data_IF_548091958955
#
_entry.id   IF_548091958955
#
_cell.length_a   1.000
_cell.length_b   1.000
_cell.length_c   1.000
_cell.angle_alpha   90.00
_cell.angle_beta   90.00
_cell.angle_gamma   90.00
#
_symmetry.space_group_name_H-M   'P 1'
#
loop_
_entity.id
_entity.type
_entity.pdbx_description
1 polymer ?
#
# COMPACT_ATOMS: atom_id res chain seq x y z
N UNK A 1 6.98 -10.85 11.31
CA UNK A 1 8.11 -9.36 11.28
C UNK A 1 8.34 -9.03 10.29
N UNK A 2 7.43 -7.82 9.93
CA UNK A 2 7.97 -7.04 8.42
C UNK A 2 9.32 -6.65 8.36
N UNK A 3 10.43 -6.05 8.05
CA UNK A 3 11.58 -6.10 7.46
C UNK A 3 12.05 -4.94 8.21
N UNK A 4 10.98 -3.56 7.94
CA UNK A 4 11.00 -2.53 8.93
C UNK A 4 10.63 -2.53 10.68
N UNK A 5 10.01 -3.35 10.96
CA UNK A 5 9.50 -4.05 12.53
C UNK A 5 11.17 -4.79 12.94
N UNK A 6 11.51 -5.81 12.38
CA UNK A 6 13.16 -5.71 13.03
C UNK A 6 13.85 -4.94 12.92
N UNK A 7 14.24 -3.72 12.14
CA UNK A 7 15.27 -2.91 11.84
C UNK A 7 15.49 -2.11 13.04
N UNK A 8 13.87 -1.30 13.20
CA UNK A 8 13.23 -0.83 14.86
C UNK A 8 13.56 -1.32 16.37
N UNK A 9 13.25 -2.40 15.96
CA UNK A 9 13.29 -2.94 17.23
C UNK A 9 14.65 -3.01 17.76
N UNK A 10 15.83 -3.60 16.75
CA UNK A 10 16.75 -4.31 16.85
C UNK A 10 17.71 -2.81 16.72
N UNK A 11 17.32 -1.21 16.79
CA UNK A 11 18.10 -0.26 17.27
C UNK A 11 17.37 0.10 18.41
N UNK A 12 16.17 0.22 18.95
CA UNK A 12 15.60 0.17 20.45
C UNK A 12 16.45 -0.96 20.96
N UNK A 13 16.82 -1.80 20.62
CA UNK A 13 17.79 -2.93 21.74
C UNK A 13 19.10 -2.50 21.87
N UNK A 14 19.76 -1.81 20.77
CA UNK A 14 20.89 -1.55 20.68
C UNK A 14 20.86 0.15 21.70
N UNK A 15 20.01 0.66 21.79
CA UNK A 15 20.10 1.72 23.02
C UNK A 15 19.21 1.32 24.47
N UNK A 16 19.52 -0.12 24.80
CA UNK A 16 18.92 -0.39 26.10
C UNK A 16 17.38 0.03 26.18
N UNK A 17 16.56 -0.02 25.27
CA UNK A 17 15.35 -0.03 25.52
C UNK A 17 14.81 -1.11 26.03
N UNK A 18 13.84 -1.75 27.37
CA UNK A 18 13.21 -2.84 27.10
C UNK A 18 12.31 -3.44 26.44
N UNK A 19 12.72 -4.73 25.78
CA UNK A 19 12.02 -5.35 24.97
C UNK A 19 10.53 -5.30 25.14
N UNK A 20 9.49 -4.89 26.21
CA UNK A 20 8.48 -4.62 26.32
C UNK A 20 7.94 -3.08 25.25
N UNK A 21 8.65 -2.38 25.29
CA UNK A 21 8.96 -1.37 24.88
C UNK A 21 8.99 -0.74 23.19
N UNK A 22 9.93 -1.64 23.31
CA UNK A 22 11.19 -1.94 21.85
C UNK A 22 9.80 -2.31 21.05
N UNK A 23 9.22 -3.52 21.38
CA UNK A 23 8.35 -4.07 20.84
C UNK A 23 6.79 -3.78 20.34
N UNK A 24 6.23 -2.49 21.07
CA UNK A 24 5.19 -2.19 21.11
C UNK A 24 5.69 -0.83 20.17
N UNK A 25 6.37 -0.27 20.18
CA UNK A 25 6.69 0.77 19.35
C UNK A 25 7.10 0.41 17.94
N UNK A 26 7.55 -0.48 17.95
CA UNK A 26 7.79 -1.55 16.22
C UNK A 26 6.22 -1.56 16.10
N UNK A 27 5.80 -2.41 16.46
CA UNK A 27 4.02 -2.67 16.47
C UNK A 27 3.51 -0.99 15.92
N UNK A 28 3.25 -0.52 16.61
CA UNK A 28 2.97 0.95 16.37
C UNK A 28 3.22 1.36 14.86
N UNK A 29 4.59 1.58 15.00
CA UNK A 29 4.88 1.73 13.64
C UNK A 29 4.51 0.98 12.22
N UNK A 30 4.48 -0.34 12.35
CA UNK A 30 3.95 -1.26 11.28
C UNK A 30 2.71 -1.11 10.89
N UNK A 31 1.54 -0.58 11.69
CA UNK A 31 0.12 -0.37 11.32
C UNK A 31 0.10 0.63 10.25
N UNK A 32 1.18 1.53 9.84
CA UNK A 32 0.91 2.10 9.10
C UNK A 32 0.97 1.64 8.04
N UNK A 33 1.45 0.66 7.26
CA UNK A 33 1.65 -0.43 6.94
C UNK A 33 0.94 -1.14 5.69
N UNK A 34 -0.03 -1.09 6.62
CA UNK A 34 -0.99 -2.45 6.08
C UNK A 34 -2.08 -1.40 5.72
N UNK A 35 -2.48 -0.12 6.31
CA UNK A 35 -3.13 0.84 5.65
C UNK A 35 -2.85 1.20 4.01
N UNK A 36 -1.35 1.12 3.91
CA UNK A 36 -0.76 1.79 2.59
C UNK A 36 -1.26 0.78 1.86
N UNK A 37 -0.74 -0.42 1.87
CA UNK A 37 -0.96 -1.92 1.40
C UNK A 37 -2.52 -1.74 0.38
N UNK A 38 -3.55 -1.88 1.80
CA UNK A 38 -4.75 -1.69 0.93
C UNK A 38 -5.28 -0.19 0.22
N UNK A 39 -4.73 0.83 0.56
CA UNK A 39 -4.72 2.10 -0.31
C UNK A 39 -4.48 1.53 -1.76
N UNK A 40 -3.17 1.29 -1.96
CA UNK A 40 -2.69 0.58 -3.03
C UNK A 40 -3.26 -0.28 -3.59
N UNK A 41 -3.86 -1.45 -2.98
CA UNK A 41 -4.85 -2.13 -3.94
C UNK A 41 -6.09 -1.78 -4.17
N UNK A 42 -6.65 -0.55 -3.30
CA UNK A 42 -8.09 -0.19 -3.89
C UNK A 42 -7.79 0.60 -5.05
N UNK A 43 -6.33 1.26 -5.20
CA UNK A 43 -6.04 2.09 -6.27
C UNK A 43 -5.54 1.71 -7.86
N UNK A 44 -5.12 0.31 -7.78
CA UNK A 44 -4.62 -0.51 -8.69
C UNK A 44 -6.07 -0.87 -9.35
N UNK A 45 -7.18 -1.12 -8.33
CA UNK A 45 -8.72 -1.33 -9.08
C UNK A 45 -9.33 -0.28 -9.31
N UNK A 46 -9.27 0.98 -9.02
CA UNK A 46 -9.72 2.05 -9.84
C UNK A 46 -8.50 2.78 -11.02
N UNK A 47 -7.75 2.23 -10.59
CA UNK A 47 -7.14 2.58 -12.12
C UNK A 47 -7.34 2.03 -13.10
N UNK A 48 -7.79 0.26 -12.66
CA UNK A 48 -8.39 -0.64 -14.18
C UNK A 48 -9.69 -0.16 -14.58
N UNK A 49 -10.38 0.50 -13.47
CA UNK A 49 -12.03 0.78 -13.71
C UNK A 49 -11.83 1.74 -14.70
N UNK A 50 -11.07 2.80 -14.43
CA UNK A 50 -11.01 4.11 -15.44
C UNK A 50 -10.48 3.72 -16.52
N UNK A 51 -9.06 2.74 -16.72
CA UNK A 51 -8.78 2.66 -17.86
C UNK A 51 -9.80 1.97 -19.10
N UNK A 52 -10.83 0.63 -18.14
CA UNK A 52 -11.77 0.54 -18.97
C UNK A 52 -13.33 1.07 -19.55
N UNK A 53 -13.40 2.38 -18.78
CA UNK A 53 -14.33 3.10 -18.98
C UNK A 53 -13.49 3.99 -20.06
N UNK A 54 -12.28 4.98 -20.06
CA UNK A 54 -12.09 5.11 -21.39
C UNK A 54 -11.44 4.04 -22.69
N UNK A 55 -11.31 3.02 -22.00
CA UNK A 55 -11.12 2.06 -23.81
C UNK A 55 -12.97 1.73 -24.28
N UNK A 56 -13.93 1.70 -23.35
CA UNK A 56 -15.10 1.75 -24.10
C UNK A 56 -15.60 2.73 -24.67
N UNK A 57 -15.38 3.67 -24.01
CA UNK A 57 -15.25 5.34 -24.57
C UNK A 57 -14.77 5.20 -26.38
N UNK A 58 -13.75 4.85 -26.29
CA UNK A 58 -12.53 4.93 -27.50
C UNK A 58 -13.28 3.57 -28.34
N UNK A 59 -13.66 2.74 -28.11
CA UNK A 59 -14.15 1.69 -28.94
C UNK A 59 -15.28 2.30 -29.42
N UNK A 60 -16.63 2.74 -28.63
CA UNK A 60 -17.98 3.54 -28.99
C UNK A 60 -17.02 4.49 -30.18
N UNK A 61 -16.38 5.53 -29.85
CA UNK A 61 -16.03 6.63 -30.42
C UNK A 61 -15.69 5.92 -32.22
N UNK A 62 -14.63 4.70 -31.81
CA UNK A 62 -14.19 4.02 -33.33
C UNK A 62 -15.45 3.66 -34.02
N UNK A 63 -16.64 3.20 -33.42
CA UNK A 63 -17.52 2.49 -34.20
C UNK A 63 -18.36 3.18 -34.72
N UNK A 64 -18.09 4.56 -34.18
CA UNK A 64 -19.36 5.36 -34.51
C UNK A 64 -19.17 6.73 -35.76
N UNK A 65 -17.50 6.71 -35.57
CA UNK A 65 -16.89 7.39 -36.87
C UNK A 65 -16.15 6.92 -37.45
N UNK A 66 -15.69 5.40 -37.14
CA UNK A 66 -14.25 4.97 -37.97
C UNK A 66 -15.13 3.77 -37.87
N UNK A 67 -15.95 3.21 -39.59
CA UNK A 67 -16.54 2.32 -39.86
C UNK A 67 -15.96 0.73 -39.63
#
# INVERSE_FOLDING_TARGET
>A
MSAMQSEVFEAFRAIEIPEDKALKAAMALSKRDDDVTSIKSELVLVKWMVGFVLAFQIAVAVKLFIH
#
